data_IF_297396850236
#
_entry.id   IF_297396850236
#
_cell.length_a   1.000
_cell.length_b   1.000
_cell.length_c   1.000
_cell.angle_alpha   90.00
_cell.angle_beta   90.00
_cell.angle_gamma   90.00
#
_symmetry.space_group_name_H-M   'P 1'
#
loop_
_entity.id
_entity.type
_entity.pdbx_description
1 polymer ?
#
# COMPACT_ATOMS: atom_id res chain seq x y z
N UNK A 1 15.97 1.59 44.72
CA UNK A 1 17.10 0.85 43.83
C UNK A 1 16.04 0.58 42.93
N UNK A 2 17.35 0.96 41.66
CA UNK A 2 17.54 0.42 40.85
C UNK A 2 15.75 -0.26 39.42
N UNK A 3 15.50 1.31 38.55
CA UNK A 3 14.70 0.92 37.55
C UNK A 3 15.57 0.39 36.39
N UNK A 4 14.91 -0.41 36.17
CA UNK A 4 15.71 -1.36 34.89
C UNK A 4 14.69 -1.26 33.59
N UNK A 5 14.87 -0.25 33.22
CA UNK A 5 13.93 0.16 31.72
C UNK A 5 15.26 -0.47 30.75
N UNK A 6 14.61 -1.50 29.75
CA UNK A 6 15.36 -2.15 28.90
C UNK A 6 15.02 -1.15 27.89
N UNK A 7 15.81 -0.30 27.57
CA UNK A 7 15.84 0.80 26.28
C UNK A 7 16.45 -0.48 25.39
N UNK A 8 15.48 -0.85 24.41
CA UNK A 8 15.75 -1.78 22.90
C UNK A 8 16.10 -0.76 22.24
N UNK A 9 17.08 0.60 22.57
CA UNK A 9 17.51 1.12 20.96
C UNK A 9 18.59 1.07 20.59
N UNK A 10 18.75 -0.02 19.91
CA UNK A 10 20.15 -0.67 19.17
C UNK A 10 20.37 -1.24 17.77
N UNK A 11 19.45 -0.24 16.67
CA UNK A 11 19.49 -0.49 15.23
C UNK A 11 19.40 0.64 14.71
N UNK A 12 20.17 0.89 14.72
CA UNK A 12 21.13 2.44 14.40
C UNK A 12 22.44 2.27 13.78
N UNK A 13 22.55 2.39 12.25
CA UNK A 13 23.73 2.33 11.70
C UNK A 13 24.78 1.45 11.55
N UNK A 14 24.73 0.38 10.90
CA UNK A 14 25.67 -0.24 9.86
C UNK A 14 25.10 -1.28 9.18
N UNK A 15 24.81 -1.29 7.69
CA UNK A 15 24.50 -1.91 6.88
C UNK A 15 24.64 -0.75 5.49
N UNK A 16 25.57 -0.87 5.29
CA UNK A 16 26.05 -0.59 3.71
C UNK A 16 24.84 0.21 2.93
N UNK A 17 25.18 0.92 1.94
CA UNK A 17 24.27 1.52 0.96
C UNK A 17 24.87 0.12 -0.26
N UNK A 18 24.83 -0.70 0.24
CA UNK A 18 24.19 -1.66 -1.42
C UNK A 18 23.00 -0.92 -1.76
N UNK A 19 23.21 -0.59 -2.99
CA UNK A 19 22.27 -0.12 -3.98
C UNK A 19 21.20 -0.86 -4.30
N UNK A 20 19.88 -0.80 -3.17
CA UNK A 20 19.08 -2.26 -3.46
C UNK A 20 18.24 -1.23 -4.73
N UNK A 21 18.61 -2.70 -5.70
CA UNK A 21 17.77 -2.43 -7.02
C UNK A 21 16.41 -1.93 -6.98
N UNK A 22 16.06 -1.06 -7.33
CA UNK A 22 14.40 -0.67 -6.92
C UNK A 22 13.60 -2.17 -7.45
N UNK A 23 12.89 -2.79 -7.16
CA UNK A 23 12.25 -3.99 -7.77
C UNK A 23 11.58 -3.15 -8.91
N UNK A 24 11.31 -3.82 -10.07
CA UNK A 24 10.59 -4.00 -11.04
C UNK A 24 9.25 -3.68 -11.08
N UNK A 25 8.76 -4.32 -9.97
CA UNK A 25 7.29 -4.79 -9.21
C UNK A 25 7.65 -4.61 -7.80
N UNK A 26 6.32 -4.57 -7.27
CA UNK A 26 6.16 -4.43 -6.25
C UNK A 26 4.61 -4.98 -6.54
N UNK A 27 3.80 -5.97 -5.27
CA UNK A 27 2.86 -6.69 -5.51
C UNK A 27 2.11 -7.25 -4.08
N UNK A 28 1.31 -6.68 -3.52
CA UNK A 28 1.06 -6.62 -2.21
C UNK A 28 -0.64 -7.47 -2.25
N UNK A 29 -0.82 -8.23 -1.37
CA UNK A 29 -1.92 -9.10 -1.15
C UNK A 29 -2.83 -8.23 -0.14
N UNK A 30 -4.13 -7.87 -0.33
CA UNK A 30 -4.62 -6.27 0.43
C UNK A 30 -6.31 -7.02 0.86
N UNK A 31 -6.26 -7.28 2.07
CA UNK A 31 -8.07 -7.43 2.35
C UNK A 31 -8.35 -6.22 2.97
N UNK A 32 -9.67 -6.16 2.60
CA UNK A 32 -10.62 -4.76 2.96
C UNK A 32 -10.79 -4.76 4.43
N UNK A 33 -10.77 -3.97 4.69
CA UNK A 33 -10.68 -3.77 6.67
C UNK A 33 -11.59 -2.51 6.65
N UNK A 34 -12.24 -1.57 6.06
CA UNK A 34 -12.94 -0.44 6.31
C UNK A 34 -13.62 0.07 4.50
N UNK A 35 -15.33 0.20 5.34
CA UNK A 35 -15.80 0.52 3.84
C UNK A 35 -16.98 1.66 4.29
N UNK A 36 -16.79 2.67 3.84
CA UNK A 36 -17.81 3.87 3.91
C UNK A 36 -18.56 3.25 2.74
N UNK A 37 -19.23 2.59 2.81
CA UNK A 37 -20.15 2.52 1.52
C UNK A 37 -21.53 2.36 1.55
N UNK A 38 -23.05 2.63 1.12
CA UNK A 38 -24.36 2.30 1.52
C UNK A 38 -24.42 1.09 2.40
N UNK A 39 -23.75 0.01 2.45
CA UNK A 39 -24.19 -1.65 2.51
C UNK A 39 -23.16 -1.74 3.58
N UNK A 40 -21.96 -1.01 4.05
CA UNK A 40 -20.72 -1.38 4.41
C UNK A 40 -20.08 -2.58 3.95
N UNK A 41 -20.06 -2.77 2.60
CA UNK A 41 -19.22 -3.75 2.01
C UNK A 41 -18.27 -3.32 0.82
N UNK A 42 -17.57 -3.89 1.13
CA UNK A 42 -15.97 -3.21 -0.16
C UNK A 42 -16.79 -3.48 -1.30
N UNK A 43 -16.28 -2.87 -1.93
CA UNK A 43 -16.77 -3.18 -3.58
C UNK A 43 -15.79 -4.37 -4.44
N UNK A 44 -14.41 -4.94 -3.86
CA UNK A 44 -13.81 -5.74 -3.97
C UNK A 44 -13.56 -6.65 -3.23
N UNK A 45 -14.40 -6.88 -2.03
CA UNK A 45 -14.76 -8.06 -1.16
C UNK A 45 -14.97 -9.18 -1.21
N UNK A 46 -14.12 -9.93 -1.11
CA UNK A 46 -14.11 -11.59 -0.48
C UNK A 46 -13.21 -12.49 -0.86
N UNK A 47 -12.27 -12.27 -1.94
CA UNK A 47 -10.96 -12.84 -2.19
C UNK A 47 -9.89 -11.72 -2.15
N UNK A 48 -8.78 -12.36 -1.97
CA UNK A 48 -7.29 -11.48 -1.71
C UNK A 48 -7.25 -10.16 -3.30
N UNK A 49 -7.53 -9.11 -2.92
CA UNK A 49 -7.29 -8.26 -4.15
C UNK A 49 -6.10 -8.06 -3.65
N UNK A 50 -5.12 -8.00 -4.86
CA UNK A 50 -3.82 -7.60 -5.12
C UNK A 50 -3.77 -6.33 -5.79
N UNK A 51 -2.67 -5.81 -4.66
CA UNK A 51 -1.88 -4.01 -5.66
C UNK A 51 -0.88 -4.43 -6.01
N UNK A 52 -0.81 -4.35 -7.54
CA UNK A 52 0.70 -3.78 -8.01
C UNK A 52 1.08 -2.88 -8.27
N UNK A 53 2.37 -2.74 -7.91
CA UNK A 53 3.06 -1.12 -8.64
C UNK A 53 4.32 -1.66 -9.63
N UNK A 54 4.42 -1.03 -11.07
CA UNK A 54 4.84 -1.52 -12.14
C UNK A 54 5.32 -0.08 -12.13
N UNK A 55 7.07 -0.01 -11.87
CA UNK A 55 7.85 0.58 -11.97
C UNK A 55 8.09 1.00 -13.48
N UNK A 56 8.17 0.26 -14.52
CA UNK A 56 8.89 -0.09 -15.71
C UNK A 56 7.42 0.84 -16.55
N UNK A 57 6.21 0.58 -16.17
CA UNK A 57 5.06 1.05 -17.28
C UNK A 57 4.46 2.20 -16.24
N UNK A 58 5.21 2.50 -15.36
CA UNK A 58 4.89 3.90 -13.89
C UNK A 58 3.34 3.85 -14.13
N UNK A 59 2.79 2.70 -13.53
CA UNK A 59 1.80 2.07 -13.51
C UNK A 59 1.23 1.16 -11.98
N UNK A 60 -0.14 1.58 -11.64
CA UNK A 60 -0.51 0.91 -10.44
C UNK A 60 -1.95 0.11 -10.83
N UNK A 61 -2.05 -1.13 -10.29
CA UNK A 61 -2.97 -1.95 -11.05
C UNK A 61 -3.89 -2.45 -9.68
N UNK A 62 -4.98 -2.09 -9.33
CA UNK A 62 -6.17 -2.45 -8.29
C UNK A 62 -7.34 -2.51 -9.20
N UNK A 63 -8.27 -3.42 -8.12
CA UNK A 63 -9.66 -3.53 -8.48
C UNK A 63 -9.78 -4.27 -9.90
N UNK A 64 -9.22 -4.65 -10.83
CA UNK A 64 -9.03 -5.39 -11.93
C UNK A 64 -8.82 -3.92 -13.25
N UNK A 65 -8.58 -2.43 -12.37
CA UNK A 65 -8.08 -1.39 -13.37
C UNK A 65 -6.40 -1.38 -13.11
N UNK A 66 -5.75 -0.72 -14.51
CA UNK A 66 -4.38 0.04 -14.58
C UNK A 66 -4.61 1.13 -14.30
N UNK A 67 -4.21 1.85 -13.50
CA UNK A 67 -3.73 3.33 -13.22
C UNK A 67 -2.73 3.59 -13.88
N UNK A 68 -2.53 4.65 -14.91
CA UNK A 68 -1.21 4.94 -15.49
C UNK A 68 -0.88 6.59 -14.87
N UNK A 69 0.45 7.12 -15.11
CA UNK A 69 0.74 8.25 -14.86
C UNK A 69 1.29 8.01 -12.57
N UNK A 70 1.72 6.86 -12.00
CA UNK A 70 1.75 6.84 -10.62
C UNK A 70 2.32 8.19 -10.59
N UNK A 71 1.91 8.87 -9.33
CA UNK A 71 2.72 9.76 -8.56
C UNK A 71 3.55 8.86 -7.48
N UNK A 72 4.72 9.23 -6.96
CA UNK A 72 5.50 8.88 -6.03
C UNK A 72 6.17 9.48 -4.96
N UNK A 73 6.53 9.31 -3.78
CA UNK A 73 6.56 9.73 -2.72
C UNK A 73 7.36 9.09 -1.94
N UNK A 74 8.31 9.60 -1.25
CA UNK A 74 8.53 8.65 0.34
C UNK A 74 8.04 7.57 0.92
N UNK A 75 7.12 8.26 1.17
CA UNK A 75 6.06 7.31 1.91
C UNK A 75 4.94 6.96 1.36
N UNK A 76 4.16 7.21 -0.16
CA UNK A 76 3.17 6.74 -0.55
C UNK A 76 3.35 6.52 -2.22
N UNK A 77 2.33 5.64 -3.13
CA UNK A 77 2.32 5.94 -4.21
C UNK A 77 0.88 5.68 -4.19
N UNK A 78 0.94 6.91 -5.18
CA UNK A 78 -0.99 7.68 -5.87
C UNK A 78 -0.82 7.72 -7.14
N UNK A 79 -2.44 7.88 -7.23
CA UNK A 79 -2.92 7.54 -8.69
C UNK A 79 -4.12 8.73 -8.59
N UNK A 80 -4.87 8.95 -9.36
CA UNK A 80 -5.89 9.78 -9.72
C UNK A 80 -6.57 8.98 -11.32
N UNK A 81 -7.55 8.82 -11.18
CA UNK A 81 -8.28 8.55 -12.77
C UNK A 81 -9.83 8.73 -12.62
N UNK A 82 -10.50 9.68 -13.54
CA UNK A 82 -11.51 9.93 -12.98
C UNK A 82 -12.15 10.00 -11.50
N UNK A 83 -12.59 9.11 -11.35
CA UNK A 83 -13.90 9.33 -10.15
C UNK A 83 -13.18 8.66 -8.88
N UNK A 84 -11.77 8.04 -9.36
CA UNK A 84 -11.40 7.06 -8.36
C UNK A 84 -10.01 7.61 -7.97
N UNK A 85 -9.28 7.50 -7.04
CA UNK A 85 -8.54 8.11 -5.87
C UNK A 85 -7.90 6.57 -5.09
N UNK A 86 -6.58 6.53 -5.72
CA UNK A 86 -5.91 5.04 -4.57
C UNK A 86 -4.87 5.73 -4.49
N UNK A 87 -4.54 5.54 -2.87
CA UNK A 87 -3.26 5.48 -2.35
C UNK A 87 -2.45 4.57 -1.35
N UNK A 88 -1.83 3.86 -1.83
CA UNK A 88 -0.82 2.89 -0.67
C UNK A 88 0.64 3.73 -0.43
N UNK A 89 -0.08 3.57 1.07
CA UNK A 89 0.80 4.09 2.23
C UNK A 89 2.46 3.16 2.37
N UNK A 90 3.53 3.55 2.25
CA UNK A 90 4.31 2.67 2.43
C UNK A 90 5.25 2.26 3.83
N UNK A 91 4.68 3.23 4.28
CA UNK A 91 4.83 2.68 5.58
C UNK A 91 4.51 1.81 7.06
N UNK A 92 3.11 1.62 6.24
CA UNK A 92 1.77 0.76 7.15
C UNK A 92 1.36 -0.19 6.09
N UNK A 93 1.47 0.11 4.87
CA UNK A 93 0.95 -0.98 4.02
C UNK A 93 -0.57 -0.89 4.07
N UNK A 94 -1.20 0.16 3.91
CA UNK A 94 -2.61 0.52 3.60
C UNK A 94 -2.82 1.24 2.40
N UNK A 95 -3.51 0.29 1.78
CA UNK A 95 -4.30 0.83 0.97
C UNK A 95 -5.56 1.63 0.75
N UNK A 96 -5.84 3.22 0.32
CA UNK A 96 -7.17 3.90 0.29
C UNK A 96 -7.36 3.88 -0.93
N UNK A 97 -8.69 3.65 -1.42
CA UNK A 97 -9.44 3.47 -2.28
C UNK A 97 -10.79 4.33 -2.42
N UNK A 98 -10.73 5.74 -2.69
CA UNK A 98 -12.26 6.53 -3.26
C UNK A 98 -12.72 6.43 -4.35
N UNK A 99 -13.84 5.99 -4.31
CA UNK A 99 -14.79 5.65 -5.54
C UNK A 99 -16.21 6.50 -5.38
N UNK A 100 -16.17 7.48 -6.25
CA UNK A 100 -17.69 8.88 -5.96
C UNK A 100 -17.36 8.62 -4.86
N UNK A 101 -18.32 8.58 -4.35
CA UNK A 101 -19.13 8.67 -2.71
C UNK A 101 -18.96 7.84 -1.71
N UNK A 102 -17.90 6.50 -1.78
CA UNK A 102 -17.50 5.46 -1.52
C UNK A 102 -16.08 5.45 -0.86
N UNK A 103 -15.33 5.27 0.19
CA UNK A 103 -14.33 5.17 0.43
C UNK A 103 -13.92 3.98 1.15
N UNK A 104 -12.86 3.04 0.86
CA UNK A 104 -12.76 1.89 1.27
C UNK A 104 -11.01 2.02 1.96
N UNK A 105 -10.67 1.20 2.88
CA UNK A 105 -9.27 0.77 3.47
C UNK A 105 -9.31 -0.30 3.82
N UNK A 106 -7.87 -1.05 2.79
CA UNK A 106 -7.80 -2.32 2.62
C UNK A 106 -6.25 -2.38 3.68
N UNK A 107 -6.21 -3.24 4.24
CA UNK A 107 -4.58 -3.52 5.16
C UNK A 107 -4.44 -4.67 3.83
N UNK A 108 -2.89 -4.37 3.41
CA UNK A 108 -2.11 -4.64 2.48
C UNK A 108 -0.72 -5.51 3.04
N UNK A 109 -0.42 -6.58 2.89
CA UNK A 109 1.12 -7.70 3.45
C UNK A 109 1.84 -7.67 1.62
N UNK A 110 3.16 -7.77 2.01
CA UNK A 110 3.83 -8.75 0.89
C UNK A 110 3.38 -10.21 1.31
N UNK A 111 3.25 -10.30 -0.44
CA UNK A 111 2.78 -11.97 -0.83
C UNK A 111 3.96 -12.50 -0.31
N UNK A 112 3.51 -13.56 0.36
CA UNK A 112 4.44 -14.41 0.49
C UNK A 112 4.31 -15.56 -1.11
N UNK A 113 5.80 -15.30 -1.25
CA UNK A 113 6.24 -15.82 -2.72
C UNK A 113 6.23 -18.06 -2.58
#
# INVERSE_FOLDING_TARGET
MRNSVIILVALLVAFSCSEASIPSKIILSCTCIESESSNNKCLYGDSDTEVEIDFETNSMTFGGKNYKNIGTTPTSFSVRDNSDFVVLNRGNLKLTFDYQKSREIYQCNESEI
#
